data_IF_273129668298
#
_entry.id   IF_273129668298
#
_cell.length_a   1.000
_cell.length_b   1.000
_cell.length_c   1.000
_cell.angle_alpha   90.00
_cell.angle_beta   90.00
_cell.angle_gamma   90.00
#
_symmetry.space_group_name_H-M   'P 1'
#
loop_
_entity.id
_entity.type
_entity.pdbx_description
1 polymer ?
#
# COMPACT_ATOMS: atom_id res chain seq x y z
N UNK A 1 -19.32 -2.79 3.12
CA UNK A 1 -20.41 -2.19 2.98
C UNK A 1 -20.27 -1.26 1.66
N UNK A 2 -21.30 -0.74 1.34
CA UNK A 2 -20.94 0.00 0.05
C UNK A 2 -21.31 2.01 0.19
N UNK A 3 -20.31 2.41 -0.33
CA UNK A 3 -19.83 3.57 0.10
C UNK A 3 -21.18 4.61 -0.55
N UNK A 4 -21.76 5.26 -0.41
CA UNK A 4 -22.91 6.14 -0.91
C UNK A 4 -22.91 6.16 -2.38
N UNK A 5 -23.89 4.99 -3.34
CA UNK A 5 -24.43 5.26 -4.80
C UNK A 5 -25.02 6.50 -4.71
N UNK A 6 -23.99 7.41 -5.66
CA UNK A 6 -24.89 9.16 -6.54
C UNK A 6 -25.87 8.67 -7.22
N UNK A 7 -26.68 9.09 -7.28
CA UNK A 7 -27.87 8.26 -8.35
C UNK A 7 -27.46 8.92 -9.74
N UNK A 8 -26.69 8.12 -10.76
CA UNK A 8 -25.85 8.54 -12.31
C UNK A 8 -26.99 8.56 -12.89
N UNK A 9 -27.71 9.55 -14.11
CA UNK A 9 -27.74 9.96 -14.71
C UNK A 9 -27.73 8.82 -16.18
N UNK A 10 -28.52 7.50 -16.52
CA UNK A 10 -28.46 6.37 -17.13
C UNK A 10 -28.69 6.93 -18.49
N UNK A 11 -27.80 7.57 -19.66
CA UNK A 11 -27.28 8.13 -20.68
C UNK A 11 -27.04 7.18 -21.21
N UNK A 12 -27.65 6.14 -22.46
CA UNK A 12 -27.50 5.12 -23.18
C UNK A 12 -26.36 5.66 -24.05
N UNK A 13 -25.27 5.16 -24.28
CA UNK A 13 -23.88 5.34 -25.28
C UNK A 13 -24.26 5.91 -26.75
N UNK A 14 -24.34 7.42 -27.21
CA UNK A 14 -24.49 7.79 -28.82
C UNK A 14 -23.32 6.97 -29.24
N UNK A 15 -23.61 6.00 -30.36
CA UNK A 15 -23.03 5.19 -31.29
C UNK A 15 -22.22 6.18 -31.69
N UNK A 16 -20.90 5.92 -31.90
CA UNK A 16 -20.17 6.41 -32.92
C UNK A 16 -20.42 5.45 -34.40
N UNK A 17 -20.85 5.99 -35.42
CA UNK A 17 -21.20 5.35 -37.02
C UNK A 17 -20.17 4.50 -37.71
N UNK A 18 -20.53 3.53 -36.28
CA UNK A 18 -19.90 2.36 -37.10
C UNK A 18 -20.45 1.43 -37.85
N UNK A 19 -20.08 1.61 -39.34
CA UNK A 19 -20.28 0.59 -40.18
C UNK A 19 -19.94 -1.06 -39.79
N UNK A 20 -20.76 -2.31 -40.01
CA UNK A 20 -20.45 -3.52 -39.43
C UNK A 20 -20.71 -3.80 -38.07
N UNK A 21 -21.76 -4.95 -38.12
CA UNK A 21 -22.47 -5.30 -37.07
C UNK A 21 -21.47 -5.91 -36.13
N UNK A 22 -20.92 -4.95 -34.80
CA UNK A 22 -20.17 -5.76 -33.95
C UNK A 22 -21.82 -5.30 -33.00
N UNK A 23 -22.13 -6.38 -32.27
CA UNK A 23 -23.40 -6.28 -30.62
C UNK A 23 -22.52 -5.27 -30.06
N UNK A 24 -22.62 -4.50 -30.07
CA UNK A 24 -21.84 -3.24 -29.10
C UNK A 24 -22.96 -3.12 -27.71
N UNK A 25 -22.51 -3.71 -26.73
CA UNK A 25 -23.58 -3.37 -25.23
C UNK A 25 -23.81 -2.52 -25.47
N UNK A 26 -24.62 -2.26 -25.11
CA UNK A 26 -25.83 -0.86 -24.77
C UNK A 26 -25.13 -0.61 -23.02
N UNK A 27 -24.88 -1.21 -22.38
CA UNK A 27 -24.40 -1.26 -20.76
C UNK A 27 -23.99 0.37 -20.78
N UNK A 28 -24.53 0.68 -19.75
CA UNK A 28 -23.34 1.60 -19.17
C UNK A 28 -21.87 1.36 -18.82
N UNK A 29 -20.88 2.18 -18.75
CA UNK A 29 -19.55 1.53 -18.69
C UNK A 29 -19.49 2.01 -16.96
N UNK A 30 -19.03 0.92 -16.07
CA UNK A 30 -18.62 1.14 -14.84
C UNK A 30 -16.66 1.20 -14.70
N UNK A 31 -16.55 1.61 -14.14
CA UNK A 31 -14.83 2.28 -14.09
C UNK A 31 -14.32 1.59 -12.68
N UNK A 32 -14.34 0.50 -12.93
CA UNK A 32 -13.64 0.36 -11.20
C UNK A 32 -11.92 0.72 -11.04
N UNK A 33 -11.67 1.42 -9.85
CA UNK A 33 -10.10 2.26 -9.83
C UNK A 33 -9.43 0.93 -8.70
N UNK A 34 -8.26 0.96 -9.00
CA UNK A 34 -7.50 0.42 -8.02
C UNK A 34 -6.57 1.59 -7.05
N UNK A 35 -6.78 1.41 -5.86
CA UNK A 35 -5.93 2.15 -5.04
C UNK A 35 -4.49 2.83 -5.33
N UNK A 36 -3.93 2.20 -6.27
CA UNK A 36 -2.55 1.87 -6.73
C UNK A 36 -2.61 3.10 -7.48
N UNK A 37 -3.69 2.91 -8.34
CA UNK A 37 -3.32 4.44 -9.96
C UNK A 37 -3.60 5.61 -9.20
N UNK A 38 -4.48 5.94 -7.93
CA UNK A 38 -4.73 7.32 -7.30
C UNK A 38 -3.53 7.61 -6.53
N UNK A 39 -2.76 6.74 -5.66
CA UNK A 39 -1.51 7.13 -5.16
C UNK A 39 0.12 7.21 -5.96
N UNK A 40 -0.63 6.70 -7.54
CA UNK A 40 0.81 7.05 -8.53
C UNK A 40 0.32 8.43 -9.23
N UNK A 41 -1.11 8.63 -9.29
CA UNK A 41 -1.69 10.28 -10.04
C UNK A 41 -0.96 11.41 -9.01
N UNK A 42 -1.89 10.91 -7.12
CA UNK A 42 -1.24 11.85 -6.32
C UNK A 42 0.49 11.84 -6.20
N UNK A 43 1.19 11.09 -6.24
CA UNK A 43 2.64 11.31 -6.35
C UNK A 43 3.06 11.98 -7.54
N UNK A 44 2.77 11.95 -8.67
CA UNK A 44 2.71 12.66 -9.95
C UNK A 44 2.29 13.94 -9.88
N UNK A 45 1.34 14.15 -8.93
CA UNK A 45 0.90 15.46 -8.55
C UNK A 45 1.73 16.29 -7.73
N UNK A 46 2.52 15.91 -6.70
CA UNK A 46 3.23 16.42 -5.65
C UNK A 46 4.70 16.54 -6.04
N UNK A 47 5.10 15.53 -7.25
CA UNK A 47 6.15 15.98 -8.10
C UNK A 47 6.47 17.11 -9.20
N UNK A 48 5.18 17.91 -9.57
CA UNK A 48 5.07 18.93 -10.23
C UNK A 48 6.11 20.24 -9.64
N UNK A 49 7.06 20.35 -10.52
CA UNK A 49 7.68 22.20 -10.35
C UNK A 49 6.35 23.14 -10.20
N UNK A 50 7.15 23.72 -8.85
CA UNK A 50 5.84 25.02 -8.29
C UNK A 50 6.09 25.90 -9.33
N UNK A 51 4.98 26.14 -10.02
CA UNK A 51 4.94 27.05 -11.10
C UNK A 51 5.62 28.98 -11.01
N UNK A 52 7.27 28.33 -11.29
CA UNK A 52 7.71 30.01 -10.98
C UNK A 52 7.01 30.87 -11.82
N UNK A 53 5.95 30.91 -12.43
CA UNK A 53 5.36 31.53 -13.59
C UNK A 53 3.51 31.55 -13.41
N UNK A 54 2.99 32.51 -13.67
CA UNK A 54 1.39 32.39 -13.08
C UNK A 54 0.52 31.98 -14.26
N UNK A 55 1.42 31.82 -15.55
CA UNK A 55 0.47 31.62 -16.78
C UNK A 55 0.67 29.78 -17.35
N UNK A 56 1.47 29.24 -16.66
CA UNK A 56 1.60 28.21 -16.49
C UNK A 56 0.80 26.69 -16.02
N UNK A 57 -0.22 26.87 -16.71
CA UNK A 57 -1.57 25.58 -16.31
C UNK A 57 -0.47 24.66 -15.58
N UNK A 58 -1.26 24.33 -14.01
CA UNK A 58 -0.39 23.28 -13.47
C UNK A 58 -1.28 22.01 -12.91
N UNK A 59 -2.47 21.49 -13.92
CA UNK A 59 -2.40 20.31 -14.66
C UNK A 59 -1.59 19.93 -14.78
N UNK A 60 -1.54 18.55 -14.22
CA UNK A 60 -0.79 17.25 -14.87
C UNK A 60 -1.50 16.42 -15.39
N UNK A 61 -0.44 15.29 -16.61
CA UNK A 61 -1.25 14.65 -17.29
C UNK A 61 -0.92 12.80 -17.68
N UNK A 62 -1.63 12.21 -17.98
CA UNK A 62 -1.20 11.35 -17.95
C UNK A 62 -1.86 10.08 -18.53
N UNK A 63 -1.60 8.55 -18.88
CA UNK A 63 -2.39 7.35 -19.46
C UNK A 63 -2.65 6.29 -18.10
N UNK A 64 -4.19 6.37 -18.35
CA UNK A 64 -4.25 5.04 -17.38
C UNK A 64 -3.92 3.83 -18.54
N UNK A 65 -3.98 2.71 -16.94
CA UNK A 65 -3.41 1.36 -17.81
C UNK A 65 -4.02 0.33 -17.17
N UNK A 66 -4.81 -0.56 -17.54
CA UNK A 66 -4.96 -1.93 -16.75
C UNK A 66 -6.55 -2.23 -17.51
N UNK A 67 -6.92 -3.14 -17.25
CA UNK A 67 -8.23 -4.51 -18.30
C UNK A 67 -9.27 -3.98 -18.23
N UNK A 68 -10.09 -4.31 -19.36
CA UNK A 68 -11.51 -4.62 -19.86
C UNK A 68 -12.13 -5.95 -20.03
N UNK A 69 -13.17 -5.68 -19.67
CA UNK A 69 -14.20 -6.88 -20.20
C UNK A 69 -14.60 -7.45 -21.12
N UNK A 70 -14.64 -8.34 -21.82
CA UNK A 70 -14.65 -8.37 -23.62
C UNK A 70 -15.80 -7.99 -23.82
N UNK A 71 -16.63 -7.74 -23.28
CA UNK A 71 -18.30 -6.99 -22.92
C UNK A 71 -18.25 -5.51 -23.27
N UNK A 72 -17.14 -4.92 -23.21
CA UNK A 72 -16.80 -4.23 -22.96
C UNK A 72 -17.15 -2.67 -21.81
N UNK A 73 -17.65 -3.28 -21.15
CA UNK A 73 -18.92 -2.80 -20.18
C UNK A 73 -18.18 -1.92 -18.82
N UNK A 74 -16.77 -3.01 -18.08
CA UNK A 74 -16.50 -2.68 -17.44
C UNK A 74 -15.42 -2.54 -17.34
N UNK A 75 -14.47 -1.11 -17.22
CA UNK A 75 -13.29 -1.13 -17.26
C UNK A 75 -12.33 -0.97 -16.01
N UNK A 76 -11.85 -1.83 -15.25
CA UNK A 76 -10.76 -1.65 -14.42
C UNK A 76 -9.35 -1.14 -14.39
N UNK A 77 -9.12 -0.23 -13.61
CA UNK A 77 -7.84 0.74 -13.66
C UNK A 77 -6.85 0.69 -12.57
N UNK A 78 -5.99 -0.26 -13.20
CA UNK A 78 -4.91 -0.83 -12.44
C UNK A 78 -3.83 -0.13 -11.61
N UNK A 79 -3.04 0.73 -13.29
CA UNK A 79 -2.40 1.56 -13.14
C UNK A 79 -2.34 2.82 -14.30
N UNK A 80 -1.29 3.54 -13.30
CA UNK A 80 -1.06 4.76 -14.34
C UNK A 80 0.00 5.43 -14.45
N UNK A 81 0.92 5.70 -15.22
CA UNK A 81 1.81 6.79 -15.34
C UNK A 81 1.80 7.81 -16.13
N UNK A 82 3.07 9.21 -15.72
CA UNK A 82 3.35 10.50 -15.94
C UNK A 82 3.51 10.27 -17.27
N UNK A 83 2.79 11.22 -18.30
CA UNK A 83 3.03 12.06 -19.79
C UNK A 83 3.53 13.42 -19.86
N UNK A 84 4.95 13.90 -20.37
CA UNK A 84 5.32 14.75 -20.71
C UNK A 84 4.43 15.71 -21.60
N UNK A 85 4.36 16.80 -21.33
CA UNK A 85 3.40 17.67 -21.62
C UNK A 85 3.58 18.85 -21.83
N UNK A 86 3.36 19.59 -22.47
CA UNK A 86 3.53 21.20 -22.81
C UNK A 86 2.41 21.90 -23.03
N UNK A 87 2.10 22.89 -22.24
CA UNK A 87 0.40 23.30 -22.25
C UNK A 87 0.80 25.04 -22.11
N UNK A 88 0.20 25.68 -23.13
CA UNK A 88 0.71 27.12 -23.40
C UNK A 88 -0.80 27.89 -23.69
N UNK A 89 -0.88 29.17 -23.41
CA UNK A 89 -2.31 29.44 -23.37
C UNK A 89 -2.71 29.40 -24.68
N UNK A 90 -1.99 28.83 -25.68
CA UNK A 90 -2.92 28.59 -27.35
C UNK A 90 -2.59 26.80 -27.86
N UNK A 91 -1.82 26.50 -27.05
CA UNK A 91 -1.41 24.88 -27.59
C UNK A 91 -0.87 23.88 -26.72
N UNK A 92 -1.40 23.22 -26.55
CA UNK A 92 -1.52 21.96 -25.55
C UNK A 92 -0.76 20.43 -26.67
N UNK A 93 0.28 19.89 -26.42
CA UNK A 93 1.44 18.80 -27.01
C UNK A 93 1.46 18.16 -26.00
N UNK A 94 1.88 16.80 -26.47
CA UNK A 94 1.38 15.52 -25.23
C UNK A 94 2.74 14.25 -26.27
N UNK A 95 3.65 14.05 -25.40
CA UNK A 95 4.97 13.50 -26.36
C UNK A 95 4.58 11.89 -26.59
N UNK A 96 4.14 11.61 -27.76
CA UNK A 96 3.40 10.14 -28.14
C UNK A 96 4.58 8.59 -28.47
N UNK A 97 5.44 9.52 -28.12
CA UNK A 97 7.08 8.68 -28.59
C UNK A 97 7.53 7.94 -27.35
N UNK A 98 7.08 8.89 -25.71
CA UNK A 98 7.06 8.71 -24.86
C UNK A 98 6.31 7.80 -24.14
N UNK A 99 5.09 7.98 -24.68
CA UNK A 99 4.05 7.11 -24.65
C UNK A 99 3.85 5.69 -25.58
N UNK A 100 4.49 5.51 -26.33
CA UNK A 100 4.10 3.81 -26.73
C UNK A 100 5.38 3.61 -26.68
N UNK A 101 6.68 4.29 -25.63
CA UNK A 101 7.58 3.75 -25.77
C UNK A 101 7.09 2.85 -24.07
N UNK A 102 6.64 4.04 -23.07
CA UNK A 102 6.40 3.51 -21.77
C UNK A 102 5.32 2.26 -21.51
N UNK A 103 4.21 2.32 -22.56
CA UNK A 103 3.13 1.40 -22.57
C UNK A 103 3.93 -0.11 -23.12
N UNK A 104 5.09 0.00 -23.65
CA UNK A 104 5.46 -1.01 -24.40
C UNK A 104 6.40 -1.71 -23.26
N UNK A 105 6.51 -0.97 -22.55
CA UNK A 105 7.43 -1.37 -21.13
C UNK A 105 7.02 -1.90 -19.88
N UNK A 106 5.40 -1.40 -19.99
CA UNK A 106 4.74 -1.93 -19.02
C UNK A 106 3.56 -3.41 -19.61
N UNK A 107 3.47 -3.52 -20.93
CA UNK A 107 2.82 -4.47 -21.31
C UNK A 107 4.48 -5.84 -21.87
N UNK A 108 5.22 -5.57 -20.83
CA UNK A 108 6.73 -6.43 -20.71
C UNK A 108 6.70 -6.93 -19.57
N UNK A 109 5.77 -6.33 -18.58
CA UNK A 109 6.02 -6.82 -16.75
C UNK A 109 4.52 -7.05 -16.90
N UNK A 110 3.28 -6.56 -17.86
CA UNK A 110 1.60 -6.85 -17.39
C UNK A 110 1.37 -6.79 -18.99
N UNK A 111 1.11 -8.04 -19.39
CA UNK A 111 0.90 -8.10 -21.30
C UNK A 111 -0.55 -8.58 -21.06
N UNK A 112 -1.56 -8.54 -20.17
CA UNK A 112 -2.69 -8.80 -19.97
C UNK A 112 -3.49 -7.05 -20.10
N UNK A 113 -2.43 -6.32 -19.80
CA UNK A 113 -3.26 -5.44 -19.34
C UNK A 113 -3.26 -4.29 -20.66
N UNK A 114 -3.89 -2.90 -20.64
CA UNK A 114 -4.46 -2.35 -22.06
C UNK A 114 -4.11 -0.96 -21.83
N UNK A 115 -4.38 -0.18 -22.67
CA UNK A 115 -4.00 1.57 -22.58
C UNK A 115 -6.06 1.76 -22.23
N UNK A 116 -6.04 2.00 -21.30
CA UNK A 116 -7.65 2.73 -21.00
C UNK A 116 -8.44 3.98 -21.50
N UNK A 117 -7.04 5.16 -21.14
CA UNK A 117 -7.36 6.38 -21.74
C UNK A 117 -6.59 7.31 -20.93
N UNK A 118 -7.10 8.29 -20.05
CA UNK A 118 -6.01 9.49 -19.32
C UNK A 118 -6.57 9.94 -18.21
N UNK A 119 -5.77 10.22 -17.61
CA UNK A 119 -6.17 11.08 -16.19
C UNK A 119 -5.51 12.57 -16.40
N UNK A 120 -6.06 13.51 -15.28
CA UNK A 120 -5.38 14.78 -14.74
C UNK A 120 -6.07 14.98 -13.79
N UNK A 121 -5.69 16.44 -12.85
CA UNK A 121 -5.66 16.71 -11.56
C UNK A 121 -6.50 18.12 -11.46
N UNK A 122 -6.88 18.35 -12.80
CA UNK A 122 -7.96 19.41 -12.81
C UNK A 122 -9.32 18.96 -12.86
N UNK A 123 -10.36 19.51 -12.20
CA UNK A 123 -11.66 19.24 -12.43
C UNK A 123 -12.37 20.05 -13.80
N UNK A 124 -11.50 21.20 -14.04
CA UNK A 124 -12.26 21.89 -15.15
C UNK A 124 -11.92 21.54 -16.75
N UNK A 125 -12.75 21.26 -17.28
CA UNK A 125 -12.91 20.66 -18.46
C UNK A 125 -12.60 21.88 -19.52
N UNK A 126 -11.05 22.28 -19.82
CA UNK A 126 -11.12 23.08 -21.13
C UNK A 126 -11.23 22.73 -22.49
N UNK A 127 -10.85 23.42 -23.36
CA UNK A 127 -11.14 23.07 -25.26
C UNK A 127 -10.20 22.22 -25.44
N UNK A 128 -9.01 22.31 -24.41
CA UNK A 128 -7.82 21.28 -24.93
C UNK A 128 -8.18 19.69 -24.43
N UNK A 129 -9.05 19.88 -23.36
CA UNK A 129 -9.42 18.12 -23.40
C UNK A 129 -10.05 17.66 -23.88
N UNK A 130 -11.17 17.99 -24.57
CA UNK A 130 -11.30 17.85 -26.09
C UNK A 130 -10.47 16.98 -26.90
N UNK A 131 -9.28 17.99 -27.28
CA UNK A 131 -8.33 17.40 -28.05
C UNK A 131 -7.37 16.26 -27.34
N UNK A 132 -7.19 16.20 -26.09
CA UNK A 132 -6.45 15.31 -25.44
C UNK A 132 -7.35 13.83 -25.65
N UNK A 133 -8.22 13.77 -25.36
CA UNK A 133 -9.48 12.83 -25.56
C UNK A 133 -9.91 12.41 -27.00
N UNK A 134 -9.62 13.42 -28.04
CA UNK A 134 -9.84 12.50 -28.93
C UNK A 134 -8.10 12.25 -29.65
N UNK A 135 -6.83 12.66 -29.09
CA UNK A 135 -5.77 12.08 -29.48
C UNK A 135 -6.08 10.27 -28.28
N UNK A 136 -6.54 10.51 -27.52
CA UNK A 136 -6.56 8.78 -27.08
C UNK A 136 -7.53 7.92 -27.36
N UNK A 137 -8.64 8.93 -27.98
CA UNK A 137 -9.85 7.80 -28.95
C UNK A 137 -9.38 7.66 -30.46
N UNK A 138 -8.16 8.08 -30.46
CA UNK A 138 -7.44 8.23 -32.19
C UNK A 138 -7.18 6.68 -32.08
N UNK A 139 -7.69 6.18 -33.45
CA UNK A 139 -7.00 4.50 -33.90
C UNK A 139 -5.61 4.17 -33.95
N UNK A 140 -5.07 5.09 -33.80
CA UNK A 140 -2.94 4.76 -34.24
C UNK A 140 -2.64 4.94 -32.98
N UNK A 141 -2.94 5.64 -31.98
CA UNK A 141 -2.66 5.54 -30.54
C UNK A 141 -3.25 5.68 -29.36
N UNK A 142 -4.68 5.23 -29.88
CA UNK A 142 -5.61 5.51 -28.52
C UNK A 142 -6.37 4.04 -28.40
N UNK A 143 -7.71 3.89 -27.61
CA UNK A 143 -8.03 2.81 -27.14
C UNK A 143 -9.58 2.20 -28.04
N UNK A 144 -8.93 2.77 -29.48
CA UNK A 144 -9.74 1.83 -30.26
C UNK A 144 -10.20 0.33 -30.45
N UNK A 145 -11.05 -0.28 -30.58
CA UNK A 145 -12.31 0.23 -30.95
C UNK A 145 -13.49 1.09 -29.36
N UNK A 146 -12.70 0.69 -28.28
CA UNK A 146 -13.26 1.33 -26.94
C UNK A 146 -13.27 3.02 -26.73
N UNK A 147 -14.19 3.22 -25.83
CA UNK A 147 -14.12 5.24 -25.60
C UNK A 147 -12.67 5.19 -24.60
N UNK A 148 -12.39 6.06 -25.08
CA UNK A 148 -10.93 6.64 -23.86
C UNK A 148 -11.86 7.01 -22.64
N UNK A 149 -11.59 6.34 -21.16
CA UNK A 149 -11.87 7.25 -19.88
C UNK A 149 -11.40 7.95 -20.12
N UNK A 150 -11.53 8.91 -19.26
CA UNK A 150 -10.90 10.30 -18.70
C UNK A 150 -11.07 10.56 -17.10
N UNK A 151 -9.96 10.55 -15.97
CA UNK A 151 -10.20 10.41 -14.96
C UNK A 151 -9.77 11.78 -14.53
N UNK A 152 -10.54 12.51 -13.43
CA UNK A 152 -9.93 13.99 -12.94
C UNK A 152 -10.05 13.61 -11.50
N UNK A 153 -9.02 13.56 -10.87
CA UNK A 153 -8.72 13.51 -9.50
C UNK A 153 -8.05 14.98 -8.71
N UNK A 154 -9.02 15.20 -7.53
CA UNK A 154 -8.57 16.59 -7.04
C UNK A 154 -7.03 16.41 -5.76
N UNK A 155 -6.09 16.91 -5.93
CA UNK A 155 -4.86 17.12 -5.72
C UNK A 155 -5.06 18.55 -4.72
N UNK A 156 -6.07 18.53 -3.75
CA UNK A 156 -6.43 19.54 -2.46
C UNK A 156 -5.64 19.22 -1.70
N UNK A 157 -4.54 19.80 -0.98
CA UNK A 157 -3.87 19.36 0.48
C UNK A 157 -4.53 18.92 1.50
N UNK A 158 -5.38 17.99 2.22
CA UNK A 158 -6.16 18.13 3.37
C UNK A 158 -7.87 17.74 3.06
N UNK A 159 -7.94 17.94 1.52
CA UNK A 159 -9.37 17.74 1.21
C UNK A 159 -9.42 16.46 1.02
N UNK A 160 -10.65 15.79 1.14
CA UNK A 160 -10.68 13.96 0.20
C UNK A 160 -10.76 14.02 -1.06
N UNK A 161 -10.39 12.81 -1.41
CA UNK A 161 -9.85 12.71 -2.67
C UNK A 161 -10.78 12.64 -3.79
N UNK A 162 -11.45 13.29 -3.89
CA UNK A 162 -12.27 13.52 -5.32
C UNK A 162 -11.90 13.25 -6.56
N UNK A 163 -12.90 12.21 -6.89
CA UNK A 163 -12.18 11.61 -8.12
C UNK A 163 -13.99 11.35 -9.28
N UNK A 164 -13.41 11.73 -10.63
CA UNK A 164 -14.76 11.88 -11.55
C UNK A 164 -14.62 11.37 -12.80
N UNK A 165 -14.71 10.30 -13.16
CA UNK A 165 -15.06 9.35 -14.25
C UNK A 165 -15.62 10.07 -15.52
N UNK A 166 -15.18 10.17 -16.53
CA UNK A 166 -15.71 10.64 -17.78
C UNK A 166 -15.58 9.74 -19.03
N UNK A 167 -16.28 9.76 -20.00
CA UNK A 167 -16.16 9.46 -21.62
C UNK A 167 -16.90 10.72 -22.36
N UNK A 168 -16.00 10.41 -23.73
CA UNK A 168 -16.25 11.51 -24.55
C UNK A 168 -17.58 10.95 -25.60
N UNK A 169 -18.69 11.71 -25.98
CA UNK A 169 -19.69 11.85 -27.28
C UNK A 169 -19.08 12.48 -28.21
N UNK A 170 -18.68 11.87 -29.54
CA UNK A 170 -18.33 13.08 -30.35
C UNK A 170 -19.84 13.97 -30.57
N UNK A 171 -19.64 15.43 -30.93
CA UNK A 171 -20.72 16.17 -31.13
C UNK A 171 -20.38 17.37 -31.87
N UNK A 172 -21.10 16.71 -33.04
CA UNK A 172 -20.90 17.74 -34.02
C UNK A 172 -22.17 17.38 -35.14
N UNK A 173 -22.11 18.38 -35.68
CA UNK A 173 -23.14 18.21 -37.04
C UNK A 173 -22.30 17.94 -38.63
N UNK A 174 -21.27 18.46 -38.39
CA UNK A 174 -20.01 17.92 -39.38
C UNK A 174 -18.99 17.68 -39.32
N UNK A 175 -18.29 16.99 -39.63
CA UNK A 175 -17.21 15.63 -39.42
C UNK A 175 -15.75 16.35 -39.07
N UNK A 176 -15.57 17.43 -39.82
CA UNK A 176 -14.32 18.35 -39.54
C UNK A 176 -14.10 18.88 -38.13
N UNK A 177 -15.55 19.46 -37.84
CA UNK A 177 -15.73 19.87 -35.93
C UNK A 177 -15.95 19.06 -35.07
N UNK A 178 -16.06 17.51 -35.71
CA UNK A 178 -16.16 16.18 -34.76
C UNK A 178 -14.78 16.18 -34.12
N UNK A 179 -13.50 16.25 -34.84
CA UNK A 179 -12.39 16.20 -34.09
C UNK A 179 -12.05 16.95 -32.89
N UNK A 180 -12.70 18.34 -33.21
CA UNK A 180 -12.25 19.40 -32.43
C UNK A 180 -12.95 19.64 -31.35
N UNK A 181 -14.55 19.12 -31.71
CA UNK A 181 -15.40 19.32 -30.26
C UNK A 181 -15.95 17.75 -29.60
N UNK A 182 -15.90 17.09 -28.44
CA UNK A 182 -16.39 16.38 -27.75
C UNK A 182 -17.32 16.92 -26.50
N UNK A 183 -18.37 15.94 -26.13
CA UNK A 183 -18.81 16.07 -25.03
C UNK A 183 -18.67 15.20 -24.31
N UNK A 184 -18.47 15.67 -22.69
CA UNK A 184 -17.69 14.73 -21.99
C UNK A 184 -18.99 14.42 -21.00
N UNK A 185 -19.39 12.81 -21.10
CA UNK A 185 -20.10 12.07 -20.10
C UNK A 185 -19.64 11.94 -18.92
N UNK A 186 -20.40 12.38 -17.75
CA UNK A 186 -19.81 11.30 -16.85
C UNK A 186 -20.19 10.21 -16.16
N UNK A 187 -19.25 9.23 -15.97
CA UNK A 187 -19.28 7.60 -15.58
C UNK A 187 -19.57 7.08 -14.27
N UNK A 188 -20.35 6.41 -13.85
CA UNK A 188 -20.27 5.62 -12.90
C UNK A 188 -19.00 5.31 -12.24
N UNK A 189 -18.49 5.01 -11.24
CA UNK A 189 -16.88 4.93 -10.58
C UNK A 189 -17.00 4.26 -9.38
N UNK A 190 -16.12 3.43 -9.50
CA UNK A 190 -16.28 2.29 -7.93
C UNK A 190 -14.83 2.60 -7.55
N UNK A 191 -14.22 2.31 -6.35
CA UNK A 191 -12.96 2.04 -5.53
C UNK A 191 -12.59 0.90 -5.49
N UNK A 192 -12.36 -0.16 -5.65
CA UNK A 192 -11.97 -1.54 -5.79
C UNK A 192 -10.57 -1.80 -5.51
N UNK A 193 -10.42 -2.13 -4.37
CA UNK A 193 -9.56 -2.69 -3.70
C UNK A 193 -9.33 -4.13 -3.63
N UNK A 194 -8.29 -4.96 -3.87
CA UNK A 194 -7.76 -6.39 -3.16
C UNK A 194 -7.30 -6.51 -2.06
N UNK A 195 -8.11 -7.41 -1.56
CA UNK A 195 -7.59 -8.28 -0.19
C UNK A 195 -6.58 -7.80 0.19
N UNK A 196 -5.30 -7.75 -0.62
CA UNK A 196 -3.74 -7.35 -0.07
C UNK A 196 -3.50 -5.98 -0.06
N UNK A 197 -4.08 -5.45 -1.05
CA UNK A 197 -4.13 -4.10 -0.87
C UNK A 197 -5.10 -3.41 0.43
N UNK A 198 -5.85 -4.06 1.08
CA UNK A 198 -6.50 -3.59 2.02
C UNK A 198 -5.79 -3.66 3.12
N UNK A 199 -4.98 -4.65 3.26
CA UNK A 199 -4.24 -4.72 4.60
C UNK A 199 -2.98 -3.80 4.73
N UNK A 200 -2.68 -3.49 3.40
CA UNK A 200 -1.43 -2.60 3.10
C UNK A 200 -1.72 -0.81 3.43
N UNK A 201 -3.00 -0.60 3.10
CA UNK A 201 -4.14 0.67 3.00
C UNK A 201 -4.40 0.90 4.15
N UNK A 202 -4.60 -0.21 5.74
CA UNK A 202 -4.36 -0.25 6.62
C UNK A 202 -3.61 -0.35 7.71
N UNK A 203 -2.52 -0.58 7.09
CA UNK A 203 -0.86 0.05 7.66
C UNK A 203 -0.79 0.97 7.58
N UNK A 204 -0.77 1.19 6.53
CA UNK A 204 -0.25 2.97 5.64
C UNK A 204 -1.06 4.22 6.46
N UNK A 205 -2.47 3.65 6.90
CA UNK A 205 -3.66 4.39 7.61
C UNK A 205 -3.39 4.30 9.01
N UNK A 206 -2.98 3.78 9.42
CA UNK A 206 -2.54 3.40 11.05
C UNK A 206 -1.39 4.20 10.92
N UNK A 207 -0.05 4.14 10.45
CA UNK A 207 0.95 5.28 10.17
C UNK A 207 0.88 6.74 9.95
N UNK A 208 -0.66 6.90 9.68
CA UNK A 208 -1.07 8.50 9.62
C UNK A 208 -0.77 9.55 10.71
N UNK A 209 -1.22 8.79 11.80
CA UNK A 209 -1.59 9.75 12.93
C UNK A 209 -0.34 9.04 14.37
N UNK A 210 0.93 8.89 13.43
CA UNK A 210 2.14 8.17 14.55
C UNK A 210 3.12 9.65 13.85
N UNK A 211 3.55 10.25 15.02
CA UNK A 211 4.74 11.38 14.77
C UNK A 211 6.00 10.74 13.53
N UNK A 212 6.28 9.45 13.87
CA UNK A 212 7.50 9.21 13.14
C UNK A 212 7.01 8.85 11.75
N UNK A 213 5.79 8.49 11.80
CA UNK A 213 5.22 8.51 10.11
C UNK A 213 5.43 6.86 9.79
N UNK A 214 6.06 5.73 11.01
CA UNK A 214 6.47 4.47 10.43
C UNK A 214 5.65 3.87 11.38
N UNK A 215 5.41 2.88 10.86
CA UNK A 215 4.79 1.32 11.63
C UNK A 215 5.49 0.35 11.53
N UNK A 216 5.65 -0.60 12.35
CA UNK A 216 6.22 -2.02 12.32
C UNK A 216 5.01 -2.94 11.20
N UNK A 217 5.67 -3.91 10.78
CA UNK A 217 4.71 -5.29 10.45
C UNK A 217 3.78 -5.96 11.53
N UNK A 218 2.80 -5.37 11.73
CA UNK A 218 1.96 -6.33 12.74
C UNK A 218 2.48 -7.51 13.20
N UNK A 219 2.48 -8.50 14.26
CA UNK A 219 2.63 -9.45 14.16
C UNK A 219 1.65 -10.41 13.86
N UNK A 220 1.59 -11.84 13.41
CA UNK A 220 0.06 -12.40 13.64
C UNK A 220 -0.66 -12.13 14.46
N UNK A 221 -0.06 -12.35 16.10
CA UNK A 221 -0.97 -12.27 17.45
C UNK A 221 -1.30 -10.93 16.90
N UNK A 222 -1.33 -9.84 16.73
CA UNK A 222 -1.85 -8.87 16.76
C UNK A 222 -2.88 -8.61 16.09
N UNK A 223 -2.44 -9.00 14.59
CA UNK A 223 -3.43 -9.21 13.78
C UNK A 223 -5.02 -9.79 14.08
N UNK A 224 -4.45 -10.86 14.98
CA UNK A 224 -5.75 -11.87 15.36
C UNK A 224 -6.69 -11.37 16.15
N UNK A 225 -5.81 -10.22 17.44
CA UNK A 225 -6.44 -10.05 18.23
C UNK A 225 -7.41 -8.60 17.48
N UNK A 226 -6.86 -7.97 16.71
CA UNK A 226 -7.55 -6.43 15.80
C UNK A 226 -8.41 -7.34 14.98
N UNK A 227 -8.47 -8.53 14.52
CA UNK A 227 -10.01 -8.70 14.03
C UNK A 227 -10.72 -9.43 14.33
N UNK A 228 -10.54 -9.79 15.86
CA UNK A 228 -11.40 -10.10 16.66
C UNK A 228 -12.25 -8.94 17.78
N UNK A 229 -11.46 -8.09 17.89
CA UNK A 229 -12.07 -6.45 17.70
C UNK A 229 -12.93 -5.94 16.95
N UNK A 230 -12.68 -6.33 15.48
CA UNK A 230 -13.24 -5.98 14.25
C UNK A 230 -14.54 -6.67 14.12
N UNK A 231 -14.42 -7.84 15.14
CA UNK A 231 -15.80 -8.88 14.81
C UNK A 231 -16.70 -8.81 15.79
N UNK A 232 -16.05 -8.45 16.84
CA UNK A 232 -17.27 -8.11 18.50
C UNK A 232 -17.99 -6.63 17.61
N UNK A 233 -16.92 -5.60 16.85
CA UNK A 233 -17.45 -4.21 16.58
C UNK A 233 -18.79 -4.54 15.90
N UNK A 234 -18.52 -5.31 14.64
CA UNK A 234 -19.67 -6.21 13.76
C UNK A 234 -20.66 -6.70 14.24
N UNK A 235 -20.49 -7.65 15.80
CA UNK A 235 -21.44 -8.18 15.98
C UNK A 235 -22.11 -7.25 17.07
N UNK A 236 -21.70 -6.39 17.78
CA UNK A 236 -22.56 -5.13 18.25
C UNK A 236 -23.61 -4.42 17.32
N UNK A 237 -22.75 -3.77 16.36
CA UNK A 237 -23.54 -3.38 15.08
C UNK A 237 -24.98 -3.86 14.67
N UNK A 238 -25.32 -5.56 14.58
CA UNK A 238 -26.00 -6.12 14.18
C UNK A 238 -26.84 -6.27 15.03
N UNK A 239 -25.99 -6.29 16.34
CA UNK A 239 -27.03 -6.65 17.46
C UNK A 239 -27.86 -5.53 17.62
N UNK A 240 -27.11 -4.01 17.83
CA UNK A 240 -28.22 -2.62 18.02
C UNK A 240 -29.08 -2.81 16.94
N UNK A 241 -28.88 -3.02 15.31
CA UNK A 241 -29.71 -3.02 14.09
C UNK A 241 -30.86 -3.70 14.69
N UNK A 242 -31.10 -5.15 15.38
CA UNK A 242 -31.46 -5.90 15.66
C UNK A 242 -32.71 -5.02 16.71
N UNK A 243 -32.02 -4.74 17.72
CA UNK A 243 -32.44 -3.77 18.94
C UNK A 243 -33.31 -2.64 18.27
N UNK A 244 -32.78 -1.77 17.67
CA UNK A 244 -34.07 -1.07 16.36
C UNK A 244 -34.93 -1.36 16.13
N UNK A 245 -35.40 -2.69 15.50
CA UNK A 245 -36.31 -3.20 15.03
C UNK A 245 -37.40 -3.13 16.23
N UNK A 246 -36.77 -4.02 17.17
CA UNK A 246 -37.47 -4.61 18.21
C UNK A 246 -37.89 -3.75 19.03
N UNK A 247 -37.70 -2.78 19.04
CA UNK A 247 -37.80 -1.19 19.76
C UNK A 247 -38.86 -0.61 19.09
N UNK A 248 -39.63 -1.13 17.69
CA UNK A 248 -40.13 -0.36 16.96
C UNK A 248 -39.47 0.61 16.53
N UNK A 249 -38.39 1.63 16.49
CA UNK A 249 -37.78 3.13 16.03
C UNK A 249 -37.56 2.29 14.08
N UNK A 250 -37.09 1.28 13.68
CA UNK A 250 -37.07 1.15 12.57
C UNK A 250 -37.57 -0.12 11.62
N UNK A 251 -37.75 0.17 10.23
CA UNK A 251 -38.66 -0.65 9.54
C UNK A 251 -38.05 -1.71 9.44
N UNK A 252 -38.63 -3.12 9.65
CA UNK A 252 -37.82 -4.26 9.54
C UNK A 252 -37.74 -4.78 7.65
N UNK A 253 -35.86 -4.89 7.77
CA UNK A 253 -35.83 -5.41 6.26
C UNK A 253 -36.09 -7.14 6.59
N UNK A 254 -36.78 -8.18 5.80
CA UNK A 254 -36.84 -9.57 5.76
C UNK A 254 -35.99 -10.32 4.97
N UNK A 255 -35.15 -9.51 3.95
CA UNK A 255 -33.81 -10.57 3.60
C UNK A 255 -32.69 -10.41 4.07
N UNK A 256 -33.00 -8.92 5.26
CA UNK A 256 -31.56 -9.43 6.03
C UNK A 256 -31.91 -9.95 6.75
N UNK A 257 -32.71 -10.04 7.84
CA UNK A 257 -33.34 -11.13 8.75
C UNK A 257 -33.05 -12.50 8.39
N UNK A 258 -33.50 -12.75 6.80
CA UNK A 258 -32.89 -14.18 6.88
C UNK A 258 -31.73 -14.68 6.34
N UNK A 259 -31.04 -13.13 5.90
CA UNK A 259 -29.65 -13.78 6.02
C UNK A 259 -29.13 -14.00 7.27
N UNK A 260 -29.07 -13.08 8.11
CA UNK A 260 -28.95 -13.40 9.89
C UNK A 260 -29.33 -14.58 10.39
N UNK A 261 -30.60 -14.95 10.53
CA UNK A 261 -31.01 -16.25 10.34
C UNK A 261 -30.01 -17.51 10.15
N UNK A 262 -29.72 -17.21 8.60
CA UNK A 262 -28.81 -18.29 7.79
C UNK A 262 -27.38 -18.51 8.41
N UNK A 263 -26.50 -17.11 8.75
CA UNK A 263 -25.13 -17.06 9.02
C UNK A 263 -25.31 -17.92 10.69
N UNK A 264 -26.19 -17.27 11.38
CA UNK A 264 -26.14 -18.30 12.74
C UNK A 264 -26.35 -19.38 12.68
N UNK A 265 -27.23 -19.86 11.54
CA UNK A 265 -27.26 -21.52 11.64
C UNK A 265 -26.04 -22.23 11.14
N UNK A 266 -25.39 -21.23 10.57
CA UNK A 266 -23.89 -21.94 10.22
C UNK A 266 -23.02 -22.30 11.67
N UNK A 267 -23.39 -21.68 12.17
CA UNK A 267 -22.14 -21.15 13.75
C UNK A 267 -21.83 -23.14 14.56
N UNK A 268 -20.75 -23.41 14.49
CA UNK A 268 -20.52 -25.25 14.37
C UNK A 268 -20.84 -24.87 15.98
N UNK A 269 -21.98 -25.93 16.46
CA UNK A 269 -22.28 -26.03 17.75
C UNK A 269 -21.29 -26.95 18.31
N UNK A 270 -19.78 -27.06 18.57
CA UNK A 270 -18.95 -27.65 18.92
C UNK A 270 -18.75 -27.31 20.25
N UNK A 271 -19.03 -28.48 21.17
CA UNK A 271 -18.60 -28.57 22.65
C UNK A 271 -17.80 -27.73 23.42
N UNK A 272 -17.55 -26.51 24.44
CA UNK A 272 -16.64 -26.00 24.88
C UNK A 272 -15.48 -26.61 25.31
N UNK A 273 -15.56 -27.92 26.25
CA UNK A 273 -14.76 -28.77 26.64
C UNK A 273 -13.93 -29.18 25.47
N UNK A 274 -14.47 -29.54 24.31
CA UNK A 274 -13.69 -29.83 23.13
C UNK A 274 -12.67 -29.00 22.53
N UNK A 275 -13.49 -27.80 22.62
CA UNK A 275 -12.30 -26.86 22.11
C UNK A 275 -11.45 -26.28 23.14
N UNK A 276 -11.62 -26.46 24.06
CA UNK A 276 -10.70 -26.04 24.96
C UNK A 276 -9.07 -27.12 24.98
N UNK A 277 -10.01 -28.33 25.00
CA UNK A 277 -8.83 -29.61 24.88
C UNK A 277 -8.36 -29.45 23.59
N UNK A 278 -8.71 -28.76 22.77
CA UNK A 278 -8.05 -28.88 20.96
C UNK A 278 -7.15 -27.96 21.09
N UNK A 279 -7.49 -26.91 21.65
CA UNK A 279 -6.67 -25.59 21.89
C UNK A 279 -5.21 -25.75 22.71
N UNK A 280 -5.51 -26.43 23.88
CA UNK A 280 -4.66 -26.61 24.96
C UNK A 280 -3.70 -27.56 24.28
N UNK A 281 -3.55 -28.44 23.46
CA UNK A 281 -3.21 -29.52 23.08
C UNK A 281 -2.19 -29.11 21.90
N UNK A 282 -2.92 -27.89 20.73
CA UNK A 282 -2.47 -26.86 20.29
C UNK A 282 -0.86 -25.94 21.18
N UNK A 283 -1.59 -25.37 21.82
CA UNK A 283 -0.64 -25.05 22.54
C UNK A 283 1.08 -25.45 23.27
N UNK A 284 0.56 -26.86 23.61
CA UNK A 284 1.31 -27.46 23.81
C UNK A 284 2.80 -27.72 22.27
N UNK A 285 1.93 -28.34 21.53
CA UNK A 285 2.52 -28.16 20.59
C UNK A 285 3.42 -27.22 20.27
N UNK A 286 2.97 -25.74 19.77
CA UNK A 286 3.36 -24.40 19.68
C UNK A 286 4.70 -24.45 20.68
N UNK A 287 4.76 -24.80 21.88
CA UNK A 287 5.10 -24.29 23.28
C UNK A 287 6.55 -25.34 22.86
N UNK A 288 6.36 -26.65 22.68
CA UNK A 288 7.33 -27.64 22.26
C UNK A 288 8.28 -27.55 21.58
N UNK A 289 7.80 -27.00 20.20
CA UNK A 289 8.31 -26.05 19.25
C UNK A 289 9.57 -25.06 19.20
N UNK A 290 9.02 -23.99 20.16
CA UNK A 290 9.25 -22.92 20.73
C UNK A 290 10.52 -22.96 21.23
N UNK A 291 10.77 -23.74 22.39
CA UNK A 291 11.43 -24.39 23.38
C UNK A 291 12.56 -24.89 22.79
N UNK A 292 12.43 -26.03 21.77
CA UNK A 292 13.67 -26.64 20.85
C UNK A 292 14.01 -25.24 19.72
N UNK A 293 13.39 -24.76 19.25
CA UNK A 293 14.11 -23.67 18.36
C UNK A 293 14.87 -22.94 19.32
N UNK A 294 14.64 -22.16 21.00
CA UNK A 294 14.98 -21.44 21.13
C UNK A 294 16.68 -22.55 21.85
N UNK A 295 16.56 -23.38 22.24
CA UNK A 295 17.65 -24.96 22.56
C UNK A 295 18.66 -24.45 22.00
N UNK A 296 18.39 -24.54 20.36
CA UNK A 296 19.04 -24.19 19.11
C UNK A 296 19.84 -23.31 19.19
N UNK A 297 19.06 -22.43 19.37
CA UNK A 297 19.51 -20.78 19.19
C UNK A 297 20.65 -19.96 20.67
N UNK A 298 20.27 -20.78 21.73
CA UNK A 298 21.61 -20.92 23.02
C UNK A 298 22.29 -21.61 22.60
N UNK A 299 21.99 -22.91 21.99
CA UNK A 299 23.25 -23.80 21.66
C UNK A 299 24.20 -22.88 20.08
N UNK A 300 23.81 -22.41 19.62
CA UNK A 300 24.57 -21.92 18.73
C UNK A 300 24.76 -20.57 19.28
N UNK A 301 24.84 -19.53 19.88
CA UNK A 301 25.10 -18.87 20.19
C UNK A 301 26.33 -19.61 21.44
N UNK A 302 26.03 -20.13 22.38
CA UNK A 302 27.13 -20.55 22.96
C UNK A 302 28.26 -21.37 22.10
N UNK A 303 27.92 -22.35 21.48
CA UNK A 303 28.61 -22.68 20.10
C UNK A 303 30.01 -21.31 19.83
N UNK A 304 29.29 -20.18 19.41
CA UNK A 304 30.14 -19.13 18.77
C UNK A 304 31.27 -18.46 19.11
N UNK A 305 30.43 -18.76 20.88
CA UNK A 305 30.76 -17.81 22.17
C UNK A 305 32.46 -19.10 22.37
N UNK A 306 32.25 -19.80 22.48
CA UNK A 306 32.86 -21.20 22.87
C UNK A 306 34.20 -21.15 21.62
N UNK A 307 34.06 -21.15 20.66
CA UNK A 307 34.92 -20.72 19.61
C UNK A 307 35.70 -19.62 19.38
N UNK A 308 35.00 -18.14 19.45
CA UNK A 308 36.01 -17.34 19.93
C UNK A 308 36.53 -17.34 21.16
N UNK A 309 36.03 -17.70 22.01
CA UNK A 309 36.89 -17.87 23.28
C UNK A 309 38.72 -18.93 22.99
N UNK A 310 38.22 -20.35 22.50
CA UNK A 310 39.17 -20.76 22.11
C UNK A 310 39.99 -19.85 20.82
N UNK A 311 39.90 -19.32 20.56
CA UNK A 311 40.53 -18.26 19.62
C UNK A 311 41.54 -17.31 20.54
N UNK A 312 40.65 -16.72 21.17
CA UNK A 312 41.54 -15.98 22.39
C UNK A 312 42.73 -16.91 23.45
N UNK A 313 41.80 -17.58 23.66
CA UNK A 313 43.16 -18.35 24.35
C UNK A 313 44.28 -18.82 23.69
N UNK A 314 44.35 -19.19 22.04
CA UNK A 314 45.62 -19.32 21.66
C UNK A 314 46.69 -17.90 21.26
N UNK A 315 45.63 -17.13 21.35
CA UNK A 315 46.46 -15.44 21.40
C UNK A 315 46.60 -15.31 22.58
N UNK A 316 46.38 -15.35 23.94
CA UNK A 316 47.03 -15.42 25.31
C UNK A 316 48.27 -16.25 25.34
N UNK A 317 48.24 -17.60 25.20
CA UNK A 317 49.47 -18.19 25.14
C UNK A 317 50.64 -17.58 24.33
N UNK A 318 50.23 -17.18 23.09
CA UNK A 318 51.78 -16.33 22.53
C UNK A 318 51.88 -15.16 23.24
N UNK A 319 50.91 -14.54 23.75
CA UNK A 319 52.01 -13.08 24.55
C UNK A 319 51.93 -13.67 25.89
N UNK A 320 51.92 -14.76 26.18
CA UNK A 320 52.72 -15.56 27.61
C UNK A 320 53.82 -16.44 27.20
N UNK A 321 54.38 -16.32 26.33
CA UNK A 321 55.69 -17.28 26.73
C UNK A 321 56.95 -16.04 25.50
N UNK A 322 56.62 -14.84 25.97
CA UNK A 322 57.28 -13.63 25.43
C UNK A 322 57.79 -13.03 26.91
N UNK A 323 58.02 -13.73 28.00
CA UNK A 323 58.48 -13.08 29.39
C UNK A 323 59.66 -14.29 29.58
N UNK A 324 60.53 -14.44 28.63
CA UNK A 324 61.85 -15.48 29.00
C UNK A 324 63.14 -14.97 28.42
N UNK A 325 64.13 -14.30 28.85
CA UNK A 325 65.47 -14.21 28.29
C UNK A 325 65.88 -12.63 27.87
N UNK A 326 65.89 -11.47 28.43
CA UNK A 326 67.27 -11.22 28.25
C UNK A 326 67.69 -9.80 29.12
N UNK A 327 68.84 -10.08 29.84
CA UNK A 327 69.30 -9.45 30.82
C UNK A 327 70.28 -8.91 31.14
N UNK A 328 71.86 -9.44 30.18
CA UNK A 328 72.86 -9.11 30.41
C UNK A 328 73.99 -8.74 28.59
N UNK A 329 74.79 -8.07 28.70
CA UNK A 329 75.66 -7.25 29.12
C UNK A 329 76.02 -6.10 27.78
N UNK A 330 75.19 -4.59 28.00
CA UNK A 330 76.89 -3.80 28.73
C UNK A 330 77.91 -3.46 27.89
N UNK A 331 78.36 -2.26 27.25
CA UNK A 331 78.33 -1.21 27.40
C UNK A 331 79.28 -0.07 26.66
N UNK A 332 78.46 0.77 26.43
CA UNK A 332 78.78 2.12 26.04
C UNK A 332 78.49 2.98 24.38
N UNK A 333 78.45 4.24 24.58
CA UNK A 333 78.11 5.17 22.99
C UNK A 333 77.80 6.43 23.03
N UNK A 334 77.15 6.95 23.99
CA UNK A 334 77.24 8.47 23.80
C UNK A 334 75.81 9.19 23.51
N UNK A 335 75.95 10.60 23.88
CA UNK A 335 75.45 11.76 23.74
C UNK A 335 73.62 12.13 22.84
N UNK A 336 72.81 12.79 23.20
CA UNK A 336 72.35 13.81 22.67
C UNK A 336 70.83 14.17 22.51
N UNK A 337 70.61 15.11 23.32
CA UNK A 337 69.22 15.77 23.32
C UNK A 337 67.97 15.25 23.19
N UNK A 338 66.71 16.02 23.52
CA UNK A 338 67.07 17.21 23.86
C UNK A 338 65.45 18.09 23.58
N UNK A 339 63.99 17.68 23.87
CA UNK A 339 62.93 17.99 23.72
C UNK A 339 61.96 17.82 22.36
N UNK A 340 60.67 17.71 22.30
CA UNK A 340 60.15 17.47 23.02
C UNK A 340 58.40 17.41 22.59
N UNK A 341 57.21 17.14 22.61
CA UNK A 341 56.55 17.30 23.46
C UNK A 341 54.57 17.59 23.64
N UNK A 342 53.72 17.51 24.42
CA UNK A 342 52.53 17.64 24.39
C UNK A 342 51.71 16.43 23.34
N UNK A 343 50.31 16.71 23.70
CA UNK A 343 49.55 16.12 25.09
C UNK A 343 48.35 15.51 24.96
N UNK A 344 48.07 14.59 25.97
CA UNK A 344 47.18 15.14 27.04
C UNK A 344 45.62 15.78 26.35
N UNK A 345 44.19 15.08 26.67
CA UNK A 345 43.95 14.54 27.80
C UNK A 345 42.82 13.84 27.85
N UNK A 346 42.08 13.02 28.47
CA UNK A 346 41.93 12.28 29.30
C UNK A 346 41.12 12.50 30.14
N UNK A 347 41.18 11.35 31.57
CA UNK A 347 39.39 10.87 31.92
C UNK A 347 38.66 10.48 32.02
N UNK A 348 38.09 9.60 32.19
CA UNK A 348 37.95 9.25 33.83
C UNK A 348 36.40 8.47 34.30
N UNK A 349 36.95 7.57 35.27
CA UNK A 349 35.93 7.06 36.36
C UNK A 349 34.89 6.32 35.94
N UNK A 350 34.62 4.98 36.54
CA UNK A 350 32.77 4.40 36.34
C UNK A 350 32.81 2.63 36.48
N UNK A 351 33.43 2.13 37.63
CA UNK A 351 33.21 0.96 37.61
C UNK A 351 31.68 0.78 38.28
N UNK A 352 30.83 -0.24 37.93
CA UNK A 352 29.87 -0.76 38.16
C UNK A 352 29.57 -2.19 38.32
N UNK A 353 29.88 -3.32 39.12
CA UNK A 353 29.58 -4.37 39.25
C UNK A 353 28.09 -4.74 38.86
N UNK A 354 27.77 -5.85 37.91
CA UNK A 354 26.78 -5.75 37.20
C UNK A 354 26.67 -7.19 38.11
N UNK A 355 25.31 -7.16 38.93
CA UNK A 355 24.87 -8.68 40.13
C UNK A 355 23.91 -9.39 39.05
N UNK A 356 24.15 -10.48 39.06
CA UNK A 356 23.15 -11.64 38.03
C UNK A 356 22.19 -11.40 38.95
N UNK A 357 21.31 -12.09 38.11
CA UNK A 357 19.72 -11.57 38.57
C UNK A 357 19.43 -12.99 39.78
N UNK A 358 18.52 -12.76 41.16
CA UNK A 358 18.34 -14.08 42.15
C UNK A 358 16.99 -14.32 41.25
N UNK A 359 16.76 -15.96 41.57
CA UNK A 359 15.73 -16.64 41.22
C UNK A 359 14.55 -16.10 42.52
N UNK A 360 13.01 -15.90 41.83
CA UNK A 360 12.05 -15.99 42.58
C UNK A 360 12.34 -17.15 43.76
N UNK A 361 11.87 -17.02 44.92
CA UNK A 361 11.23 -18.43 45.66
C UNK A 361 9.90 -18.38 45.87
N UNK A 362 9.35 -19.87 45.84
CA UNK A 362 8.35 -20.23 46.03
C UNK A 362 7.65 -20.01 47.53
N UNK A 363 6.26 -19.81 47.32
CA UNK A 363 5.67 -19.70 48.52
C UNK A 363 5.54 -20.96 49.47
N UNK A 364 5.46 -21.33 50.69
CA UNK A 364 5.40 -22.18 51.15
C UNK A 364 3.96 -22.75 51.48
N UNK A 365 3.30 -23.73 51.58
CA UNK A 365 1.87 -23.70 51.81
C UNK A 365 1.80 -23.75 53.26
N UNK A 366 0.48 -22.73 53.78
CA UNK A 366 0.17 -23.19 55.05
C UNK A 366 -0.48 -24.48 55.76
N UNK A 367 -0.12 -24.87 57.11
CA UNK A 367 -0.68 -26.09 57.60
C UNK A 367 -2.08 -25.99 58.08
N UNK A 368 -2.79 -26.70 58.05
CA UNK A 368 -3.89 -27.03 58.54
C UNK A 368 -3.57 -26.74 59.93
N UNK A 369 -4.54 -26.17 61.00
CA UNK A 369 -4.66 -26.58 61.87
C UNK A 369 -6.34 -25.36 62.62
#
# INVERSE_FOLDING_TARGET
MAVDSESFLHLARPLAPTAINLSSSIAPLSVNIQPQAILSILDHAVRRDNPATPTTSSRVIGALIGTRTEDGAEANVSSAFAIPHTETEDQVEVDVEYQKTMLSLHLKASPRETLLGWYTTSHELNSFSALIQNFFASPETGTFPHPAVHLTVSTDPGADVQLKAYISAPVAVNAERAAESCLFIQVPHRVSYSDAERSALELISSAKDTESRSTGVTSDVEGLARSLEQTIDLLDRVSGYVGEILDEEREPNNALGQYLMSALSLTPKVDAESIEHDFNNHIQDVLMVSYLANSIRTQIDLSQRLALAALSDEKADKDGDAKGERGDRGERGGRGGGRGGRGGRGGNRGGRENREPREPREPREPKDE
#
